data_IF_831346083323
#
_entry.id   IF_831346083323
#
_cell.length_a   1.000
_cell.length_b   1.000
_cell.length_c   1.000
_cell.angle_alpha   90.00
_cell.angle_beta   90.00
_cell.angle_gamma   90.00
#
_symmetry.space_group_name_H-M   'P 1'
#
loop_
_entity.id
_entity.type
_entity.pdbx_description
1 polymer ?
#
# COMPACT_ATOMS: atom_id res chain seq x y z
N UNK A 1 -48.04 -25.53 16.49
CA UNK A 1 -46.91 -25.05 15.18
C UNK A 1 -46.11 -24.05 15.68
N UNK A 2 -44.94 -23.89 16.13
CA UNK A 2 -44.69 -23.13 16.88
C UNK A 2 -44.17 -21.74 16.74
N UNK A 3 -43.55 -20.75 17.60
CA UNK A 3 -43.14 -19.32 17.26
C UNK A 3 -41.58 -19.18 17.28
N UNK A 4 -41.00 -20.61 17.50
CA UNK A 4 -39.53 -20.77 17.24
C UNK A 4 -38.59 -20.67 16.06
N UNK A 5 -39.63 -21.08 15.14
CA UNK A 5 -39.17 -21.23 13.36
C UNK A 5 -38.69 -19.98 12.65
N UNK A 6 -39.14 -18.80 13.27
CA UNK A 6 -38.38 -17.71 13.27
C UNK A 6 -37.69 -17.20 13.57
N UNK A 7 -36.99 -17.85 14.23
CA UNK A 7 -35.48 -17.52 15.06
C UNK A 7 -34.38 -17.80 14.23
N UNK A 8 -34.40 -18.73 13.84
CA UNK A 8 -33.42 -19.53 12.70
C UNK A 8 -33.55 -19.40 11.11
N UNK A 9 -34.23 -18.16 10.16
CA UNK A 9 -33.38 -18.01 9.27
C UNK A 9 -32.27 -18.26 9.27
N UNK A 10 -31.76 -19.45 8.77
CA UNK A 10 -30.50 -19.51 8.59
C UNK A 10 -30.54 -18.33 7.36
N UNK A 11 -29.34 -17.80 7.76
CA UNK A 11 -28.41 -16.58 6.65
C UNK A 11 -27.62 -17.06 5.61
N UNK A 12 -27.46 -16.76 4.31
CA UNK A 12 -26.56 -17.40 3.64
C UNK A 12 -25.58 -16.20 3.21
N UNK A 13 -24.11 -17.00 2.61
CA UNK A 13 -23.07 -16.04 2.60
C UNK A 13 -23.76 -15.06 1.01
N UNK A 14 -23.81 -14.18 0.72
CA UNK A 14 -24.23 -13.26 -0.54
C UNK A 14 -23.19 -13.71 -1.49
N UNK A 15 -22.01 -13.90 -1.47
CA UNK A 15 -21.31 -14.33 -2.54
C UNK A 15 -20.59 -15.76 -2.71
N UNK A 16 -20.86 -16.69 -1.41
CA UNK A 16 -20.67 -17.97 -1.57
C UNK A 16 -21.69 -19.13 -0.87
N UNK A 17 -22.53 -18.62 -0.60
CA UNK A 17 -23.79 -19.18 -0.56
C UNK A 17 -24.00 -20.21 0.37
N UNK A 18 -22.49 -20.46 1.48
CA UNK A 18 -22.98 -20.96 2.64
C UNK A 18 -23.66 -20.80 3.62
N UNK A 19 -24.25 -21.69 3.99
CA UNK A 19 -25.33 -21.57 5.68
C UNK A 19 -24.62 -21.09 6.45
N UNK A 20 -24.76 -19.59 7.60
CA UNK A 20 -23.94 -19.26 8.36
C UNK A 20 -25.06 -19.38 9.63
N UNK A 21 -24.11 -19.35 10.30
CA UNK A 21 -24.24 -19.53 11.82
C UNK A 21 -24.39 -18.33 12.49
N UNK A 22 -24.80 -18.30 13.87
CA UNK A 22 -24.68 -17.40 14.48
C UNK A 22 -23.42 -16.86 15.23
N UNK A 23 -22.08 -17.73 14.39
CA UNK A 23 -20.49 -16.74 14.85
C UNK A 23 -20.05 -17.24 13.40
N UNK A 24 -19.08 -16.04 13.31
CA UNK A 24 -18.24 -15.95 11.93
C UNK A 24 -18.89 -15.37 10.68
N UNK A 25 -20.20 -14.40 10.72
CA UNK A 25 -20.90 -13.66 9.78
C UNK A 25 -20.65 -12.39 9.99
N UNK A 26 -20.53 -11.75 9.00
CA UNK A 26 -20.06 -10.37 9.24
C UNK A 26 -21.32 -9.33 8.45
N UNK A 27 -22.38 -8.62 8.85
CA UNK A 27 -23.66 -8.18 7.73
C UNK A 27 -22.83 -7.23 6.91
N UNK A 28 -23.36 -7.06 5.58
CA UNK A 28 -22.57 -5.74 4.77
C UNK A 28 -24.34 -5.33 4.77
N UNK A 29 -24.47 -4.23 3.48
CA UNK A 29 -25.50 -3.99 3.16
C UNK A 29 -26.55 -4.13 2.20
N UNK A 30 -26.21 -5.51 2.29
CA UNK A 30 -27.16 -6.64 1.21
C UNK A 30 -26.98 -7.74 1.64
N UNK A 31 -26.81 -8.13 3.03
CA UNK A 31 -27.18 -9.55 3.54
C UNK A 31 -25.57 -9.89 4.42
N UNK A 32 -25.08 -10.90 4.22
CA UNK A 32 -24.14 -11.39 4.86
C UNK A 32 -22.98 -12.06 4.66
N UNK A 33 -21.72 -11.66 4.96
CA UNK A 33 -20.51 -12.19 4.69
C UNK A 33 -20.25 -13.16 5.31
N UNK A 34 -19.04 -14.77 4.99
CA UNK A 34 -18.49 -15.43 5.81
C UNK A 34 -17.07 -15.33 5.51
N UNK A 35 -16.69 -15.65 6.96
CA UNK A 35 -15.52 -15.39 7.48
C UNK A 35 -14.09 -15.34 6.21
N UNK A 36 -14.28 -16.77 5.43
CA UNK A 36 -13.98 -16.81 4.44
C UNK A 36 -13.64 -15.54 3.05
N UNK A 37 -14.76 -15.26 2.58
CA UNK A 37 -14.80 -14.31 1.73
C UNK A 37 -14.30 -12.69 2.23
N UNK A 38 -14.94 -12.66 3.54
CA UNK A 38 -14.29 -11.38 4.37
C UNK A 38 -13.00 -11.42 4.02
N UNK A 39 -12.01 -12.91 4.18
CA UNK A 39 -10.30 -12.83 4.52
C UNK A 39 -9.62 -12.78 3.05
N UNK A 40 -10.43 -12.29 1.99
CA UNK A 40 -9.87 -12.47 0.36
C UNK A 40 -10.08 -11.26 -0.19
N UNK A 41 -10.80 -10.11 0.80
CA UNK A 41 -10.44 -9.09 0.42
C UNK A 41 -9.34 -8.11 0.77
N UNK A 42 -9.17 -7.27 -0.02
CA UNK A 42 -7.72 -6.78 0.14
C UNK A 42 -7.77 -5.84 1.75
N UNK A 43 -6.90 -6.05 2.20
CA UNK A 43 -6.48 -5.53 3.36
C UNK A 43 -6.68 -3.93 3.53
N UNK A 44 -6.26 -3.47 2.54
CA UNK A 44 -7.00 -1.97 2.45
C UNK A 44 -7.80 -1.40 1.65
N UNK A 45 -8.87 -2.08 1.43
CA UNK A 45 -10.51 -1.93 1.19
C UNK A 45 -11.07 -1.86 2.52
N UNK A 46 -11.12 -0.91 3.21
CA UNK A 46 -11.60 -0.47 4.13
C UNK A 46 -13.32 0.03 3.85
N UNK A 47 -14.09 0.39 4.96
CA UNK A 47 -15.59 0.48 4.97
C UNK A 47 -16.39 -0.31 4.05
N UNK A 48 -15.83 -1.76 4.03
CA UNK A 48 -16.47 -2.78 2.93
C UNK A 48 -18.08 -3.74 3.80
N UNK A 49 -18.30 -3.19 4.83
CA UNK A 49 -19.20 -3.73 5.92
C UNK A 49 -20.43 -3.15 5.24
N UNK A 50 -20.27 -1.93 4.66
CA UNK A 50 -21.27 -0.40 4.23
C UNK A 50 -21.74 -0.90 2.54
N UNK A 51 -21.07 -1.94 1.74
CA UNK A 51 -20.98 -2.70 0.53
C UNK A 51 -21.83 -2.89 0.22
N UNK A 52 -23.02 -3.26 -0.85
CA UNK A 52 -23.42 -4.15 -1.50
C UNK A 52 -22.59 -5.90 -1.60
N UNK A 53 -23.45 -6.75 -2.24
CA UNK A 53 -23.01 -7.77 -2.55
C UNK A 53 -22.11 -7.99 -4.00
N UNK A 54 -23.05 -6.63 -4.86
CA UNK A 54 -21.68 -6.78 -6.58
C UNK A 54 -20.48 -5.88 -6.27
N UNK A 55 -20.45 -4.86 -5.06
CA UNK A 55 -19.35 -4.46 -4.64
C UNK A 55 -18.31 -5.49 -4.25
N UNK A 56 -18.82 -6.18 -3.32
CA UNK A 56 -17.80 -7.61 -3.07
C UNK A 56 -17.69 -8.47 -3.50
N UNK A 57 -18.32 -8.37 -4.95
CA UNK A 57 -17.74 -9.19 -5.99
C UNK A 57 -16.76 -8.93 -6.70
N UNK A 58 -17.11 -7.17 -6.99
CA UNK A 58 -15.99 -6.50 -8.25
C UNK A 58 -14.82 -6.51 -7.35
N UNK A 59 -14.82 -6.49 -5.91
CA UNK A 59 -13.57 -6.35 -5.40
C UNK A 59 -13.13 -7.87 -5.17
N UNK A 60 -13.30 -9.14 -5.08
CA UNK A 60 -12.83 -10.32 -5.24
C UNK A 60 -12.80 -10.19 -6.63
N UNK A 61 -13.42 -10.04 -7.53
CA UNK A 61 -12.47 -10.08 -9.14
C UNK A 61 -11.30 -9.16 -9.14
N UNK A 62 -11.57 -7.86 -8.35
CA UNK A 62 -10.18 -7.22 -8.43
C UNK A 62 -9.24 -8.03 -8.08
N UNK A 63 -9.47 -9.09 -6.71
CA UNK A 63 -8.20 -9.73 -5.72
C UNK A 63 -7.80 -11.08 -6.57
N UNK A 64 -8.37 -11.65 -7.86
CA UNK A 64 -8.75 -12.79 -8.82
C UNK A 64 -7.50 -11.76 -10.11
N UNK A 65 -7.66 -10.92 -10.23
CA UNK A 65 -6.80 -10.25 -11.21
C UNK A 65 -5.06 -10.66 -10.32
N UNK A 66 -5.42 -9.49 -9.38
CA UNK A 66 -4.14 -8.86 -8.11
C UNK A 66 -3.44 -10.51 -8.61
N UNK A 67 -3.87 -11.56 -7.54
CA UNK A 67 -3.45 -13.12 -7.78
C UNK A 67 -2.49 -13.52 -8.94
N UNK A 68 -3.01 -12.87 -10.13
CA UNK A 68 -2.48 -13.46 -11.56
C UNK A 68 -1.42 -12.49 -11.95
N UNK A 69 -0.97 -11.47 -11.33
CA UNK A 69 -0.07 -10.24 -11.56
C UNK A 69 1.01 -10.81 -10.74
N UNK A 70 0.71 -11.33 -9.38
CA UNK A 70 1.68 -11.67 -8.50
C UNK A 70 2.41 -12.53 -8.89
N UNK A 71 1.66 -13.48 -9.52
CA UNK A 71 2.59 -14.57 -10.16
C UNK A 71 4.05 -14.63 -11.01
N UNK A 72 3.94 -13.26 -11.77
CA UNK A 72 4.67 -13.12 -11.92
C UNK A 72 5.55 -11.71 -11.68
N UNK A 73 5.23 -11.40 -10.10
CA UNK A 73 5.93 -10.34 -9.67
C UNK A 73 7.14 -11.03 -9.10
N UNK A 74 8.44 -10.07 -9.76
CA UNK A 74 10.06 -11.00 -9.26
C UNK A 74 10.29 -9.09 -8.67
N UNK A 75 10.57 -9.50 -7.40
CA UNK A 75 11.16 -8.22 -6.11
C UNK A 75 13.07 -7.85 -6.90
N UNK A 76 13.47 -7.10 -7.36
CA UNK A 76 14.39 -6.42 -7.46
C UNK A 76 14.86 -6.20 -6.68
N UNK A 77 14.02 -5.24 -5.42
CA UNK A 77 14.72 -4.94 -4.46
C UNK A 77 13.79 -4.87 -3.52
N UNK A 78 14.37 -4.62 -1.75
CA UNK A 78 13.31 -4.81 -0.75
C UNK A 78 13.61 -3.40 -0.07
N UNK A 79 12.86 -2.83 0.84
CA UNK A 79 12.92 -2.13 1.66
C UNK A 79 12.21 -2.47 3.22
N UNK A 80 13.28 -2.22 4.18
CA UNK A 80 12.65 -2.69 5.40
C UNK A 80 11.74 -1.92 6.24
N UNK A 81 11.02 -1.63 6.93
CA UNK A 81 10.30 -0.93 7.66
C UNK A 81 9.74 -1.87 9.06
N UNK A 82 10.43 -2.50 9.63
CA UNK A 82 10.71 -3.45 11.06
C UNK A 82 10.22 -4.46 10.09
N UNK A 83 8.86 -5.38 10.86
CA UNK A 83 8.65 -6.68 10.18
C UNK A 83 8.09 -6.11 8.49
N UNK A 84 7.74 -5.19 8.28
CA UNK A 84 6.87 -5.02 6.75
C UNK A 84 7.78 -4.78 6.09
N UNK A 85 7.56 -5.17 4.66
CA UNK A 85 8.58 -5.24 3.97
C UNK A 85 7.89 -4.55 2.41
N UNK A 86 8.40 -3.57 1.88
CA UNK A 86 8.48 -3.01 0.55
C UNK A 86 9.12 -3.59 -0.33
N UNK A 87 8.36 -4.38 -1.35
CA UNK A 87 9.17 -5.04 -2.49
C UNK A 87 8.93 -4.62 -3.75
N UNK A 88 9.89 -4.28 -4.20
CA UNK A 88 9.73 -3.23 -5.60
C UNK A 88 10.68 -4.38 -6.91
N UNK A 89 9.76 -4.47 -7.76
CA UNK A 89 10.02 -4.78 -9.08
C UNK A 89 10.14 -3.91 -10.12
N UNK A 90 11.65 -3.57 -9.96
CA UNK A 90 11.76 -2.17 -10.75
C UNK A 90 11.80 -2.46 -12.72
N UNK A 91 11.81 -3.65 -12.77
CA UNK A 91 12.51 -4.23 -14.23
C UNK A 91 10.15 -3.69 -14.95
N UNK A 92 9.50 -4.54 -14.03
CA UNK A 92 8.01 -4.15 -14.52
C UNK A 92 6.92 -2.84 -13.80
N UNK A 93 7.50 -2.34 -12.83
CA UNK A 93 7.13 -0.90 -12.80
C UNK A 93 6.49 -1.52 -11.41
N UNK A 94 6.54 -2.15 -10.52
CA UNK A 94 5.37 -3.17 -9.51
C UNK A 94 6.24 -2.44 -7.91
N UNK A 95 5.49 -2.68 -7.31
CA UNK A 95 5.65 -2.86 -5.68
C UNK A 95 4.43 -3.26 -4.65
N UNK A 96 4.81 -4.37 -4.14
CA UNK A 96 3.94 -4.80 -2.76
C UNK A 96 4.57 -4.19 -1.44
N UNK A 97 3.17 -4.55 -0.54
CA UNK A 97 3.90 -4.22 1.24
C UNK A 97 2.85 -5.59 1.85
N UNK A 98 3.97 -6.11 2.59
CA UNK A 98 3.83 -6.91 3.28
C UNK A 98 4.61 -7.28 4.42
N UNK A 99 3.46 -8.23 5.24
CA UNK A 99 4.43 -8.19 6.31
C UNK A 99 4.75 -9.72 6.45
N UNK A 100 3.88 -10.54 5.58
CA UNK A 100 3.96 -12.05 5.79
C UNK A 100 5.84 -12.23 4.80
N UNK A 101 5.85 -13.72 5.19
CA UNK A 101 6.83 -14.03 4.85
C UNK A 101 6.68 -15.02 3.82
N UNK A 102 5.41 -16.00 3.73
CA UNK A 102 5.07 -16.44 2.66
C UNK A 102 4.23 -15.25 1.92
N UNK A 103 4.54 -14.61 1.33
CA UNK A 103 3.28 -12.98 0.59
C UNK A 103 3.10 -13.37 -0.69
N UNK A 104 3.54 -14.48 -1.70
CA UNK A 104 2.57 -15.11 -2.33
C UNK A 104 1.47 -15.53 -2.21
N UNK A 105 1.52 -16.56 -0.55
CA UNK A 105 -0.22 -16.90 -0.29
C UNK A 105 -1.02 -15.66 0.12
N UNK A 106 -0.22 -15.15 0.86
CA UNK A 106 -0.70 -13.75 1.15
C UNK A 106 -1.79 -12.93 0.26
N UNK A 107 -1.32 -12.74 -1.17
CA UNK A 107 -1.73 -12.43 -1.95
C UNK A 107 -1.98 -10.85 -1.91
N UNK A 108 -0.27 -9.90 -1.56
CA UNK A 108 -0.45 -8.30 -1.11
C UNK A 108 -0.89 -7.63 -2.32
N UNK A 109 -1.71 -6.48 -2.47
CA UNK A 109 -2.30 -5.54 -3.52
C UNK A 109 -0.98 -5.28 -4.37
N UNK A 110 -0.93 -5.77 -5.86
CA UNK A 110 -0.28 -4.92 -6.30
C UNK A 110 -0.09 -3.40 -6.57
N UNK A 111 0.83 -2.50 -6.93
CA UNK A 111 0.51 -1.02 -7.20
C UNK A 111 1.45 -1.17 -7.88
N UNK A 112 1.31 -0.21 -9.04
CA UNK A 112 2.12 0.30 -10.22
C UNK A 112 3.09 1.78 -9.49
N UNK A 113 4.30 1.52 -9.87
CA UNK A 113 4.93 3.44 -9.72
C UNK A 113 3.94 4.52 -9.77
N UNK A 114 3.70 4.30 -10.85
CA UNK A 114 2.33 5.32 -11.80
C UNK A 114 1.56 5.39 -10.99
N UNK A 115 1.06 4.78 -9.68
CA UNK A 115 0.14 5.01 -8.95
C UNK A 115 0.53 5.53 -7.72
N UNK A 116 1.76 5.59 -7.49
CA UNK A 116 2.13 6.44 -6.17
C UNK A 116 2.60 7.69 -6.09
N UNK A 117 1.66 7.86 -4.87
CA UNK A 117 1.36 10.11 -5.39
C UNK A 117 2.22 10.99 -4.02
N UNK A 118 3.38 9.67 -3.61
CA UNK A 118 3.90 10.01 -2.32
C UNK A 118 3.93 9.28 -1.02
N UNK A 119 4.97 9.73 -0.25
CA UNK A 119 5.26 9.35 1.00
C UNK A 119 5.54 10.23 2.49
N UNK A 120 4.48 10.33 3.17
CA UNK A 120 4.82 10.93 4.09
C UNK A 120 5.43 10.03 5.38
N UNK A 121 6.12 10.52 6.92
CA UNK A 121 7.01 9.96 7.63
C UNK A 121 6.68 11.12 8.51
N UNK A 122 5.42 10.42 9.22
CA UNK A 122 5.50 10.91 10.85
C UNK A 122 5.67 10.30 11.99
N UNK A 123 6.13 10.80 13.19
CA UNK A 123 6.56 10.50 14.30
C UNK A 123 5.76 10.63 15.26
N UNK A 124 5.03 9.67 15.85
CA UNK A 124 3.98 9.70 17.23
C UNK A 124 4.97 9.91 18.46
N UNK A 125 4.93 11.11 19.17
CA UNK A 125 5.81 11.44 20.19
C UNK A 125 4.82 11.12 21.28
N UNK A 126 4.15 10.13 22.69
CA UNK A 126 3.39 9.65 23.94
C UNK A 126 4.22 10.08 24.75
N UNK A 127 3.86 11.19 25.53
CA UNK A 127 4.16 11.77 26.65
C UNK A 127 3.26 11.27 27.80
N UNK A 128 3.77 10.33 29.10
CA UNK A 128 3.39 10.01 29.82
C UNK A 128 3.98 10.57 30.93
N UNK A 129 3.13 11.49 32.13
CA UNK A 129 3.83 11.86 33.39
C UNK A 129 3.93 11.03 34.29
N UNK A 130 4.92 10.68 34.97
CA UNK A 130 5.50 9.66 35.93
C UNK A 130 4.80 10.34 37.10
N UNK A 131 4.28 9.55 37.86
CA UNK A 131 3.69 9.92 39.44
C UNK A 131 4.11 8.80 40.68
N UNK A 132 4.36 9.08 41.79
CA UNK A 132 4.95 8.89 42.86
C UNK A 132 3.88 8.63 43.66
N UNK A 133 3.62 7.14 44.53
CA UNK A 133 2.82 6.85 44.91
C UNK A 133 3.49 7.24 46.64
N UNK A 134 3.00 7.49 47.42
CA UNK A 134 2.67 7.82 48.99
C UNK A 134 2.50 7.40 50.07
N UNK A 135 3.10 6.83 51.09
CA UNK A 135 2.54 6.26 52.10
C UNK A 135 1.40 5.74 52.26
N UNK A 136 0.54 7.00 52.06
CA UNK A 136 -1.14 6.73 52.29
C UNK A 136 -1.69 6.62 50.79
N UNK A 137 -0.78 5.80 49.65
CA UNK A 137 -1.85 5.27 48.99
C UNK A 137 -2.03 6.46 47.73
N UNK A 138 -1.91 7.32 47.76
CA UNK A 138 -1.51 9.18 46.79
C UNK A 138 -1.01 9.14 45.93
N UNK A 139 -1.60 9.21 44.49
CA UNK A 139 -0.39 9.44 43.42
C UNK A 139 0.06 11.36 43.49
N UNK A 140 1.40 11.47 43.57
CA UNK A 140 1.43 12.98 43.47
C UNK A 140 2.43 12.68 42.61
N UNK A 141 2.34 13.82 42.21
CA UNK A 141 3.44 14.58 40.99
C UNK A 141 4.89 14.75 41.07
N UNK A 142 5.81 14.25 40.61
CA UNK A 142 7.18 14.92 41.16
C UNK A 142 7.15 16.49 40.78
N UNK A 143 7.96 17.25 41.70
CA UNK A 143 8.29 18.52 41.07
C UNK A 143 9.73 18.73 41.15
N UNK A 144 10.39 19.16 39.52
CA UNK A 144 9.70 19.07 38.52
C UNK A 144 9.10 17.55 37.53
N UNK A 145 7.83 17.80 37.10
CA UNK A 145 7.28 16.82 36.52
C UNK A 145 8.05 15.66 35.53
N UNK A 146 8.10 14.65 35.98
CA UNK A 146 8.75 13.68 35.06
C UNK A 146 7.86 12.90 33.91
N UNK A 147 8.64 12.57 32.82
CA UNK A 147 7.71 11.80 32.16
C UNK A 147 8.58 11.18 31.09
N UNK A 148 7.57 9.68 30.67
CA UNK A 148 7.88 8.39 29.94
C UNK A 148 7.83 9.33 28.67
N UNK A 149 8.48 9.56 27.91
CA UNK A 149 8.50 9.27 26.18
C UNK A 149 8.75 7.94 25.41
N UNK A 150 7.35 8.15 24.70
CA UNK A 150 7.24 6.82 23.57
C UNK A 150 7.46 7.25 22.39
N UNK A 151 7.58 6.37 21.46
CA UNK A 151 8.20 7.29 19.86
C UNK A 151 7.29 5.74 18.96
N UNK A 152 6.84 6.12 17.97
CA UNK A 152 5.98 5.27 17.25
C UNK A 152 6.60 5.98 15.44
N UNK A 153 7.20 5.46 14.71
CA UNK A 153 7.33 5.65 13.09
C UNK A 153 6.34 5.43 12.22
N UNK A 154 5.95 6.35 11.92
CA UNK A 154 4.61 6.00 10.79
C UNK A 154 4.98 6.24 9.26
N UNK A 155 4.47 5.44 7.96
CA UNK A 155 5.03 6.27 6.71
C UNK A 155 3.31 6.22 6.61
N UNK A 156 2.90 7.09 5.82
CA UNK A 156 1.32 7.15 4.82
C UNK A 156 1.78 6.99 3.43
N UNK A 157 1.60 6.28 2.69
CA UNK A 157 2.14 5.84 0.94
C UNK A 157 0.88 6.52 0.90
N UNK A 158 0.71 7.08 -0.37
CA UNK A 158 0.18 8.23 -0.83
C UNK A 158 -0.36 7.28 -2.43
N UNK A 159 -1.32 6.88 -2.80
CA UNK A 159 -1.69 5.90 -3.66
C UNK A 159 -2.59 6.21 -4.86
N UNK A 160 -3.42 5.80 -5.97
CA UNK A 160 -3.89 6.13 -7.04
C UNK A 160 -4.92 4.83 -7.32
N UNK A 161 -5.63 4.25 -6.61
CA UNK A 161 -6.07 2.48 -6.94
C UNK A 161 -7.49 2.94 -6.61
N UNK A 162 -8.09 1.70 -7.36
CA UNK A 162 -10.01 1.79 -6.59
C UNK A 162 -10.68 2.03 -5.98
N UNK A 163 -9.70 1.22 -4.46
CA UNK A 163 -10.40 0.79 -3.45
C UNK A 163 -9.58 1.72 -2.46
N UNK A 164 -8.51 2.24 -2.59
CA UNK A 164 -7.95 3.07 -1.48
C UNK A 164 -6.88 4.06 -1.62
N UNK A 165 -6.92 4.89 -1.31
CA UNK A 165 -6.13 6.01 -1.31
C UNK A 165 -4.73 6.18 -0.42
N UNK A 166 -4.57 5.78 0.09
CA UNK A 166 -3.47 5.44 1.05
C UNK A 166 -3.36 4.30 1.85
N UNK A 167 -2.31 4.00 2.26
CA UNK A 167 -1.16 3.18 3.21
C UNK A 167 -0.27 3.16 4.13
N UNK A 168 -1.29 3.02 5.02
CA UNK A 168 -0.74 2.80 6.32
C UNK A 168 0.24 2.47 6.98
N UNK A 169 1.69 2.59 7.18
CA UNK A 169 2.49 1.29 7.68
C UNK A 169 3.28 2.05 8.91
N UNK A 170 3.45 1.21 10.09
CA UNK A 170 4.32 1.19 11.09
C UNK A 170 5.70 0.79 11.02
N UNK A 171 6.94 1.70 11.10
CA UNK A 171 8.38 0.73 10.76
C UNK A 171 9.50 0.29 11.79
N UNK A 172 8.73 0.75 12.72
CA UNK A 172 9.26 -0.06 14.20
C UNK A 172 8.32 -1.11 14.92
N UNK A 173 8.75 -2.27 14.70
CA UNK A 173 8.43 -3.22 15.81
C UNK A 173 7.35 -3.40 16.90
N UNK A 174 8.69 -2.67 17.98
CA UNK A 174 7.77 -2.15 19.47
C UNK A 174 7.82 -0.96 19.47
N UNK A 175 7.40 -0.06 20.48
CA UNK A 175 7.31 1.04 20.92
C UNK A 175 8.75 1.31 21.28
N UNK A 176 9.49 2.36 21.03
CA UNK A 176 10.92 3.23 21.31
C UNK A 176 10.56 3.69 22.63
N UNK A 177 11.15 3.57 23.54
CA UNK A 177 11.23 4.39 24.98
C UNK A 177 11.95 5.64 25.08
N UNK A 178 13.03 5.50 24.25
CA UNK A 178 13.86 6.80 23.98
C UNK A 178 14.52 7.31 22.83
N UNK A 179 14.60 8.62 22.97
CA UNK A 179 14.85 9.56 22.00
C UNK A 179 16.30 9.20 21.37
N UNK A 180 16.90 9.08 20.25
CA UNK A 180 18.11 9.00 19.87
C UNK A 180 18.75 7.43 20.17
N UNK A 181 18.01 6.83 20.71
CA UNK A 181 18.62 5.11 20.77
C UNK A 181 18.52 4.50 19.47
N UNK A 182 19.34 3.59 19.56
CA UNK A 182 19.96 2.59 18.59
C UNK A 182 18.61 2.29 17.86
N UNK A 183 17.51 1.64 18.88
CA UNK A 183 15.99 1.43 18.05
C UNK A 183 15.36 2.42 17.32
N UNK A 184 15.22 3.70 17.70
CA UNK A 184 14.72 5.44 17.29
C UNK A 184 15.80 5.17 15.72
N UNK A 185 17.09 5.47 15.77
CA UNK A 185 18.04 5.93 15.22
C UNK A 185 17.49 4.51 13.63
N UNK A 186 17.57 3.77 14.12
CA UNK A 186 17.16 2.45 12.98
C UNK A 186 16.15 2.66 12.22
N UNK A 187 14.76 2.98 12.93
CA UNK A 187 13.64 3.34 12.70
C UNK A 187 13.51 4.48 11.44
N UNK A 188 14.05 5.36 12.37
CA UNK A 188 14.12 6.83 11.06
C UNK A 188 14.87 6.68 10.57
N UNK A 189 15.61 6.01 10.16
CA UNK A 189 16.90 5.29 9.14
C UNK A 189 15.68 4.49 8.03
N UNK A 190 15.21 3.37 7.99
CA UNK A 190 14.28 2.86 7.66
C UNK A 190 13.08 3.53 6.80
N UNK A 191 12.27 4.41 7.82
CA UNK A 191 11.45 5.44 7.73
C UNK A 191 12.24 6.21 6.23
N UNK A 192 12.93 6.81 6.66
CA UNK A 192 13.92 7.83 5.65
C UNK A 192 13.83 6.91 4.22
N UNK A 193 14.41 5.75 4.40
CA UNK A 193 14.73 5.03 2.67
C UNK A 193 13.53 4.40 2.19
N UNK A 194 12.73 3.91 3.08
CA UNK A 194 11.36 4.04 2.37
C UNK A 194 10.98 5.11 1.33
N UNK A 195 10.73 6.24 2.50
CA UNK A 195 9.90 7.36 2.23
C UNK A 195 10.82 8.12 0.53
N UNK A 196 12.31 8.06 1.15
CA UNK A 196 13.18 8.19 -0.28
C UNK A 196 13.06 7.56 -1.42
N UNK A 197 12.90 6.39 -1.02
CA UNK A 197 12.84 5.54 -2.50
C UNK A 197 11.88 5.78 -3.54
N UNK A 198 10.86 5.55 -2.66
CA UNK A 198 8.99 6.04 -2.90
C UNK A 198 9.18 7.26 -3.80
N UNK A 199 9.64 8.30 -3.67
CA UNK A 199 9.77 9.65 -3.68
C UNK A 199 10.67 9.94 -4.66
N UNK A 200 11.94 9.11 -5.43
CA UNK A 200 12.30 8.97 -6.10
C UNK A 200 11.76 7.80 -7.24
N UNK A 201 11.21 7.27 -6.84
CA UNK A 201 11.08 5.98 -8.17
C UNK A 201 9.31 7.28 -8.47
N UNK A 202 9.00 7.81 -7.93
CA UNK A 202 7.78 8.56 -8.60
C UNK A 202 8.13 9.49 -9.75
N UNK A 203 9.59 10.19 -8.65
CA UNK A 203 10.19 11.26 -9.89
C UNK A 203 10.58 10.72 -11.19
N UNK A 204 11.05 9.51 -11.55
CA UNK A 204 11.91 8.88 -12.25
C UNK A 204 10.56 8.21 -13.54
N UNK A 205 9.45 7.95 -12.52
CA UNK A 205 7.97 7.73 -13.68
C UNK A 205 7.67 8.87 -14.01
N UNK A 206 7.36 9.98 -13.83
CA UNK A 206 6.58 11.02 -14.30
C UNK A 206 7.96 11.65 -15.16
N UNK A 207 9.28 11.22 -14.96
CA UNK A 207 10.01 11.75 -16.25
C UNK A 207 10.05 11.26 -16.80
N UNK A 208 10.53 10.06 -17.11
CA UNK A 208 9.69 8.43 -18.40
C UNK A 208 8.57 8.86 -18.79
N UNK A 209 7.61 9.30 -18.40
CA UNK A 209 5.87 9.52 -18.85
C UNK A 209 6.16 11.59 -19.58
N UNK A 210 6.70 11.54 -19.26
CA UNK A 210 7.04 13.26 -19.63
C UNK A 210 8.15 13.21 -21.00
N UNK A 211 8.96 12.41 -20.65
CA UNK A 211 10.19 11.94 -22.79
C UNK A 211 9.15 11.08 -23.24
N UNK A 212 8.19 10.38 -22.60
CA UNK A 212 7.56 9.07 -23.82
C UNK A 212 6.56 10.70 -24.65
N UNK A 213 6.01 11.63 -23.73
CA UNK A 213 5.10 12.56 -24.41
C UNK A 213 5.81 13.86 -24.47
N UNK A 214 7.09 13.71 -24.68
CA UNK A 214 7.55 15.02 -25.32
C UNK A 214 7.69 15.23 -27.11
N UNK A 215 6.80 16.31 -27.65
CA UNK A 215 6.86 16.22 -28.92
C UNK A 215 8.22 15.46 -29.44
N UNK A 216 7.93 14.91 -30.32
CA UNK A 216 9.30 14.75 -31.42
C UNK A 216 9.31 15.67 -32.41
N UNK A 217 10.96 16.39 -32.48
CA UNK A 217 11.45 17.36 -33.21
C UNK A 217 11.22 16.59 -34.59
N UNK A 218 10.32 17.62 -35.22
CA UNK A 218 10.66 17.48 -37.02
C UNK A 218 11.90 18.41 -37.82
N UNK A 219 12.51 17.41 -38.03
CA UNK A 219 13.53 17.83 -38.83
C UNK A 219 13.83 17.30 -40.04
N UNK A 220 14.43 18.08 -41.14
CA UNK A 220 14.85 18.04 -42.47
C UNK A 220 16.07 16.98 -42.91
N UNK A 221 15.41 16.08 -43.50
CA UNK A 221 16.19 14.76 -43.95
C UNK A 221 17.35 15.16 -44.50
N UNK A 222 18.59 15.00 -44.66
CA UNK A 222 19.93 15.62 -45.25
C UNK A 222 20.33 14.57 -46.34
N UNK A 223 19.03 13.28 -46.70
CA UNK A 223 19.50 12.55 -47.97
C UNK A 223 18.07 12.49 -48.76
N UNK A 224 17.15 13.31 -48.28
CA UNK A 224 15.72 13.01 -49.03
C UNK A 224 14.78 14.57 -49.23
N UNK A 225 15.63 15.23 -48.42
CA UNK A 225 15.18 16.82 -48.23
C UNK A 225 14.32 16.68 -47.13
N UNK A 226 12.72 15.17 -47.14
CA UNK A 226 12.40 15.40 -46.69
C UNK A 226 11.98 15.70 -44.85
N UNK A 227 11.17 16.71 -44.60
CA UNK A 227 10.78 16.99 -43.33
C UNK A 227 9.96 15.65 -42.58
N UNK A 228 10.75 15.21 -41.74
CA UNK A 228 10.56 13.99 -41.26
C UNK A 228 10.75 13.57 -39.51
N UNK A 229 9.85 13.36 -38.67
CA UNK A 229 10.13 12.41 -37.59
C UNK A 229 11.25 11.87 -37.96
N UNK A 230 12.49 11.54 -36.93
CA UNK A 230 12.88 10.14 -36.77
C UNK A 230 12.75 9.29 -36.24
N UNK A 231 12.62 8.04 -36.55
CA UNK A 231 12.05 6.80 -35.46
C UNK A 231 12.73 6.81 -34.58
N UNK A 232 12.83 5.87 -33.86
CA UNK A 232 13.16 5.19 -32.15
C UNK A 232 14.88 4.68 -32.70
N UNK A 233 15.05 4.85 -33.65
CA UNK A 233 16.80 4.18 -34.93
C UNK A 233 17.54 5.04 -35.12
N UNK A 234 16.51 6.67 -34.92
CA UNK A 234 17.29 8.14 -35.45
C UNK A 234 17.44 7.86 -36.99
N UNK A 235 16.13 7.22 -37.72
CA UNK A 235 16.35 7.34 -39.02
C UNK A 235 15.10 7.91 -39.96
N UNK A 236 15.00 8.40 -40.84
CA UNK A 236 14.29 9.27 -41.87
C UNK A 236 12.72 7.88 -42.00
N UNK A 237 11.71 8.43 -41.90
CA UNK A 237 10.69 7.69 -41.72
C UNK A 237 10.13 7.11 -43.61
N UNK A 238 10.96 8.50 -43.98
CA UNK A 238 10.81 7.98 -45.69
C UNK A 238 11.42 7.66 -46.62
N UNK A 239 12.94 7.54 -46.24
CA UNK A 239 13.90 7.16 -46.73
C UNK A 239 14.93 6.64 -45.90
N UNK A 240 14.93 6.27 -44.87
CA UNK A 240 15.22 5.39 -44.07
C UNK A 240 17.15 5.66 -43.82
N UNK A 241 17.35 6.81 -44.09
CA UNK A 241 18.71 7.51 -44.05
C UNK A 241 18.91 8.24 -42.45
N UNK A 242 19.72 7.59 -42.00
CA UNK A 242 20.37 8.16 -40.50
C UNK A 242 20.00 9.70 -40.79
N UNK A 243 19.43 10.44 -39.46
CA UNK A 243 19.28 11.39 -38.46
C UNK A 243 19.80 11.75 -37.53
N UNK A 244 21.20 12.91 -37.90
CA UNK A 244 22.30 13.33 -36.71
C UNK A 244 23.37 12.18 -36.71
N UNK A 245 24.54 12.44 -37.27
CA UNK A 245 25.71 11.73 -36.70
C UNK A 245 26.09 12.65 -35.56
#
# INVERSE_FOLDING_TARGET
MGFFDKMFEKKECAICGTELGLLGKTKINEGYLCKECAGKLSPFFSGWRSSTADDIREQLAYREANAERLASFNPTRTLSAGRTNIMLDEDAGLLIITSQSRWRDANPDIIEFSQVLGCDMDIDEHRTEVYRETEDGERKSYDPPRYDLDYDFNLTIHVNTPYFTEIGLRVNDSTIEQRGSVEYREAKRQATEVRDALVQLRQETRDSVAAAKAPKTAVTCPFCGATTIPDASGRCEYCGGAIGA
#
